data_IF_081239260913
#
_entry.id   IF_081239260913
#
_cell.length_a   1.000
_cell.length_b   1.000
_cell.length_c   1.000
_cell.angle_alpha   90.00
_cell.angle_beta   90.00
_cell.angle_gamma   90.00
#
_symmetry.space_group_name_H-M   'P 1'
#
loop_
_entity.id
_entity.type
_entity.pdbx_description
1 polymer ?
#
# COMPACT_ATOMS: atom_id res chain seq x y z
N UNK A 1 4.21 30.64 9.71
CA UNK A 1 2.83 29.81 8.72
C UNK A 1 2.85 28.33 9.55
N UNK A 2 1.68 28.47 10.26
CA UNK A 2 1.29 27.17 11.19
C UNK A 2 0.86 26.30 10.70
N UNK A 3 0.99 24.67 10.43
CA UNK A 3 0.52 23.71 10.07
C UNK A 3 -0.52 23.12 11.28
N UNK A 4 -2.18 23.23 10.50
CA UNK A 4 -3.09 22.55 11.51
C UNK A 4 -3.45 21.11 11.13
N UNK A 5 -2.87 20.31 12.47
CA UNK A 5 -3.42 19.15 12.26
C UNK A 5 -4.66 18.84 12.53
N UNK A 6 -5.74 18.27 12.02
CA UNK A 6 -6.82 17.48 12.17
C UNK A 6 -6.84 17.01 13.47
N UNK A 7 -8.04 16.86 14.52
CA UNK A 7 -8.06 16.12 15.51
C UNK A 7 -8.72 14.91 14.88
N UNK A 8 -9.31 14.53 14.49
CA UNK A 8 -10.50 13.40 13.96
C UNK A 8 -9.67 12.03 14.11
N UNK A 9 -8.95 11.37 14.70
CA UNK A 9 -8.12 10.29 14.88
C UNK A 9 -8.30 9.35 16.16
N UNK A 10 -8.63 10.05 17.33
CA UNK A 10 -8.00 9.17 18.36
C UNK A 10 -9.41 8.03 19.05
N UNK A 11 -10.22 8.13 18.57
CA UNK A 11 -11.18 7.32 19.50
C UNK A 11 -11.53 5.53 19.26
N UNK A 12 -10.85 4.86 18.03
CA UNK A 12 -11.05 3.44 18.26
C UNK A 12 -10.45 2.46 18.42
N UNK A 13 -9.39 2.82 19.22
CA UNK A 13 -8.11 1.81 20.06
C UNK A 13 -8.46 0.79 21.16
N UNK A 14 -9.70 0.77 22.29
CA UNK A 14 -9.44 0.41 24.10
C UNK A 14 -9.77 -0.75 23.50
N UNK A 15 -10.72 -1.57 22.76
CA UNK A 15 -11.33 -2.28 23.17
C UNK A 15 -10.86 -4.04 22.56
N UNK A 16 -9.78 -4.09 22.19
CA UNK A 16 -9.12 -5.15 21.58
C UNK A 16 -7.86 -5.98 22.51
N UNK A 17 -7.61 -5.82 23.26
CA UNK A 17 -6.33 -6.07 24.10
C UNK A 17 -6.46 -7.23 25.03
N UNK A 18 -7.91 -7.64 25.42
CA UNK A 18 -7.64 -8.56 26.53
C UNK A 18 -7.93 -10.36 26.10
N UNK A 19 -6.82 -10.89 25.36
CA UNK A 19 -6.76 -12.52 24.89
C UNK A 19 -5.73 -13.21 24.96
N UNK A 20 -4.30 -12.50 24.78
CA UNK A 20 -2.94 -13.00 24.99
C UNK A 20 -2.44 -14.14 23.59
N UNK A 21 -3.60 -13.88 23.02
CA UNK A 21 -3.37 -14.33 21.15
C UNK A 21 -2.23 -13.12 20.36
N UNK A 22 -1.01 -13.23 20.16
CA UNK A 22 -0.44 -12.46 19.13
C UNK A 22 -1.04 -12.19 17.89
N UNK A 23 -1.59 -10.96 17.66
CA UNK A 23 -2.57 -10.48 17.03
C UNK A 23 -1.34 -10.47 15.18
N UNK A 24 -1.29 -11.68 14.82
CA UNK A 24 -0.31 -11.22 13.64
C UNK A 24 -1.05 -10.06 12.45
N UNK A 25 -0.02 -9.31 12.15
CA UNK A 25 -0.92 -8.50 10.86
C UNK A 25 -0.16 -8.82 9.79
N UNK A 26 -0.28 -9.47 8.85
CA UNK A 26 0.29 -9.54 7.70
C UNK A 26 0.78 -8.10 6.97
N UNK A 27 1.88 -8.46 6.00
CA UNK A 27 2.39 -6.83 5.73
C UNK A 27 3.30 -7.76 5.10
N UNK A 28 3.26 -6.82 3.80
CA UNK A 28 3.74 -6.73 2.61
C UNK A 28 5.54 -5.82 2.79
N UNK A 29 5.32 -4.98 3.44
CA UNK A 29 6.84 -3.72 3.52
C UNK A 29 6.23 -2.63 2.70
N UNK A 30 5.14 -2.24 1.86
CA UNK A 30 5.46 -0.77 1.25
C UNK A 30 4.69 0.21 1.86
N UNK A 31 5.25 1.97 1.97
CA UNK A 31 4.21 2.76 1.90
C UNK A 31 3.43 2.91 0.76
N UNK A 32 2.28 3.00 1.16
CA UNK A 32 1.45 3.51 -0.61
C UNK A 32 0.32 4.71 -0.04
N UNK A 33 -0.01 5.11 -0.86
CA UNK A 33 -1.05 6.45 -1.20
C UNK A 33 -2.10 5.98 -2.13
N UNK A 34 -3.24 6.10 -1.75
CA UNK A 34 -4.35 6.27 -2.75
C UNK A 34 -4.16 7.24 -4.02
N UNK A 35 -4.06 6.48 -5.17
CA UNK A 35 -4.29 7.51 -6.53
C UNK A 35 -5.38 7.79 -6.84
N UNK A 36 -5.94 8.90 -7.14
CA UNK A 36 -6.94 9.46 -7.44
C UNK A 36 -6.57 10.29 -9.09
N UNK A 37 -7.33 9.86 -9.77
CA UNK A 37 -7.13 11.19 -11.42
C UNK A 37 -6.87 12.80 -11.40
N UNK A 38 -7.32 12.98 -10.06
CA UNK A 38 -7.08 14.45 -9.51
C UNK A 38 -5.94 14.44 -8.95
N UNK A 39 -5.02 14.02 -8.06
CA UNK A 39 -3.87 13.86 -7.35
C UNK A 39 -2.73 13.72 -8.23
N UNK A 40 -3.32 12.39 -9.43
CA UNK A 40 -2.44 12.04 -10.32
C UNK A 40 -2.30 13.55 -11.53
N UNK A 41 -3.47 14.05 -11.73
CA UNK A 41 -3.23 15.80 -12.64
C UNK A 41 -2.12 16.66 -11.58
N UNK A 42 -2.34 16.53 -10.56
CA UNK A 42 -2.05 17.66 -9.35
C UNK A 42 -0.39 17.12 -9.87
N UNK A 43 0.01 15.97 -9.66
CA UNK A 43 1.24 15.86 -9.97
C UNK A 43 1.97 15.73 -11.58
N UNK A 44 1.20 15.29 -12.27
CA UNK A 44 1.60 15.50 -13.76
C UNK A 44 2.04 17.09 -13.85
N UNK A 45 1.05 18.12 -13.03
CA UNK A 45 1.34 19.15 -13.51
C UNK A 45 2.27 20.22 -12.92
N UNK A 46 3.10 19.40 -11.85
CA UNK A 46 3.67 19.90 -10.82
C UNK A 46 5.42 19.70 -11.83
N UNK A 47 6.19 20.54 -11.99
CA UNK A 47 7.35 20.33 -13.02
C UNK A 47 8.52 20.06 -12.30
N UNK A 48 8.58 19.48 -10.73
CA UNK A 48 9.35 18.96 -10.02
C UNK A 48 9.35 17.56 -10.29
N UNK A 49 8.04 16.83 -10.49
CA UNK A 49 7.33 15.43 -10.43
C UNK A 49 8.58 14.77 -11.18
N UNK A 50 8.76 13.61 -9.94
CA UNK A 50 10.28 12.36 -10.43
C UNK A 50 9.60 12.03 -11.44
N UNK A 51 8.05 11.61 -11.39
CA UNK A 51 7.43 10.89 -12.57
C UNK A 51 6.13 10.80 -13.18
N UNK A 52 5.55 10.51 -14.18
CA UNK A 52 4.30 10.66 -14.37
C UNK A 52 3.34 9.90 -14.03
N UNK A 53 2.00 9.99 -13.73
CA UNK A 53 1.05 8.63 -13.16
C UNK A 53 0.05 9.12 -13.76
N UNK A 54 -0.69 7.89 -14.23
CA UNK A 54 -1.78 7.81 -14.93
C UNK A 54 -2.89 8.09 -14.14
N UNK A 55 -3.50 8.68 -15.03
CA UNK A 55 -5.48 9.37 -14.03
C UNK A 55 -5.94 8.34 -14.19
N UNK A 56 -6.35 7.65 -13.34
CA UNK A 56 -6.93 6.17 -12.61
C UNK A 56 -6.74 6.51 -11.36
N UNK A 57 -8.05 5.47 -10.75
CA UNK A 57 -7.68 5.41 -9.28
C UNK A 57 -7.06 4.05 -9.04
N UNK A 58 -5.90 3.92 -8.25
CA UNK A 58 -5.00 2.80 -7.92
C UNK A 58 -4.60 3.28 -6.64
N UNK A 59 -3.74 2.48 -6.05
CA UNK A 59 -2.52 2.47 -5.13
C UNK A 59 -1.34 2.68 -5.45
N UNK A 60 -0.88 4.05 -5.02
CA UNK A 60 0.54 4.43 -5.54
C UNK A 60 1.47 3.72 -3.95
N UNK A 61 2.84 3.46 -4.96
CA UNK A 61 3.74 2.68 -4.20
C UNK A 61 4.23 3.78 -3.71
N UNK A 62 4.88 4.50 -2.98
CA UNK A 62 5.76 5.90 -1.96
C UNK A 62 6.78 5.01 -2.41
N UNK A 63 6.87 4.36 -1.27
CA UNK A 63 8.24 4.10 -0.81
C UNK A 63 8.32 2.10 -0.86
N UNK A 64 9.66 1.44 -0.82
CA UNK A 64 9.34 0.45 -0.27
C UNK A 64 10.37 0.18 0.51
N UNK A 65 10.25 -0.46 1.43
CA UNK A 65 11.13 -0.98 3.00
C UNK A 65 12.15 -2.28 2.33
N UNK A 66 12.97 -1.94 2.40
CA UNK A 66 14.49 -3.23 2.34
C UNK A 66 14.01 -4.32 3.04
N UNK A 67 14.41 -5.39 2.86
CA UNK A 67 14.10 -6.38 3.51
C UNK A 67 12.82 -6.90 3.96
N UNK A 68 12.28 -6.46 3.17
CA UNK A 68 10.60 -7.09 3.25
C UNK A 68 9.81 -7.86 1.72
N UNK A 69 8.71 -8.16 1.90
CA UNK A 69 8.28 -9.13 1.68
C UNK A 69 8.03 -8.56 -0.10
N UNK A 70 7.73 -7.04 -0.71
CA UNK A 70 7.83 -6.47 -1.43
C UNK A 70 8.77 -5.72 -2.13
N UNK A 71 10.18 -5.83 -1.49
CA UNK A 71 11.53 -5.68 -1.99
C UNK A 71 11.86 -7.03 -2.74
N UNK A 72 11.72 -8.11 -2.20
CA UNK A 72 12.24 -8.93 -2.61
C UNK A 72 11.33 -9.40 -3.92
N UNK A 73 9.95 -8.90 -3.57
CA UNK A 73 9.50 -9.21 -5.25
C UNK A 73 9.39 -8.46 -6.51
N UNK A 74 10.50 -7.45 -6.06
CA UNK A 74 10.78 -6.37 -6.54
C UNK A 74 9.44 -5.11 -7.03
N UNK A 75 8.84 -4.77 -6.06
CA UNK A 75 7.91 -3.77 -6.29
C UNK A 75 9.22 -2.20 -6.25
N UNK A 76 8.61 -1.54 -6.93
CA UNK A 76 9.62 -0.19 -6.86
C UNK A 76 8.48 1.22 -6.78
N UNK A 77 9.09 1.96 -6.06
CA UNK A 77 8.82 3.35 -5.96
C UNK A 77 8.13 3.62 -7.06
N UNK A 78 6.45 4.42 -7.79
CA UNK A 78 6.14 4.99 -8.58
C UNK A 78 5.17 3.54 -9.18
N UNK A 79 5.31 2.41 -8.77
CA UNK A 79 4.51 0.88 -9.17
C UNK A 79 3.16 1.62 -8.13
N UNK A 80 2.11 1.70 -9.56
CA UNK A 80 0.68 1.98 -8.80
C UNK A 80 -0.14 0.51 -9.17
N UNK A 81 -0.40 -0.13 -8.00
CA UNK A 81 -1.48 -1.20 -7.88
C UNK A 81 -2.83 -0.79 -8.60
N UNK A 82 -2.99 -1.71 -9.04
CA UNK A 82 -4.55 -1.75 -9.75
C UNK A 82 -5.07 -2.85 -9.18
N UNK A 83 -4.63 -3.79 -9.21
CA UNK A 83 -5.38 -5.25 -8.53
C UNK A 83 -4.21 -5.98 -7.91
N UNK A 84 -5.15 -6.63 -6.75
CA UNK A 84 -5.04 -7.78 -6.02
C UNK A 84 -5.47 -8.96 -6.18
N UNK A 85 -4.81 -10.76 -6.59
CA UNK A 85 -5.30 -11.71 -6.58
C UNK A 85 -6.68 -12.02 -7.41
N UNK A 86 -6.68 -11.08 -8.68
CA UNK A 86 -7.91 -11.18 -9.58
C UNK A 86 -8.92 -9.79 -9.44
N UNK A 87 -8.72 -9.13 -7.70
CA UNK A 87 -9.56 -8.36 -7.36
C UNK A 87 -8.94 -6.40 -7.45
N UNK A 88 -9.98 -5.92 -8.38
CA UNK A 88 -9.38 -4.37 -8.61
C UNK A 88 -9.52 -3.68 -7.37
N UNK A 89 -8.42 -2.81 -7.57
CA UNK A 89 -7.74 -1.86 -6.02
C UNK A 89 -8.34 -0.33 -6.38
N UNK A 90 -8.63 0.24 -5.57
CA UNK A 90 -9.04 1.78 -6.29
C UNK A 90 -8.81 2.47 -4.81
N UNK A 91 -7.97 2.11 -3.54
CA UNK A 91 -7.44 3.10 -2.48
C UNK A 91 -6.69 1.88 -1.45
N UNK A 92 -5.72 2.58 -0.76
CA UNK A 92 -4.82 1.77 0.08
C UNK A 92 -5.73 1.27 1.05
N UNK A 93 -6.92 1.99 1.56
CA UNK A 93 -7.72 1.18 2.76
C UNK A 93 -8.11 -0.46 2.27
N UNK A 94 -8.69 -0.19 1.08
CA UNK A 94 -9.20 -1.80 0.48
C UNK A 94 -7.66 -2.51 0.53
N UNK A 95 -7.09 -2.18 -0.60
CA UNK A 95 -5.77 -2.98 -0.17
C UNK A 95 -5.03 -3.19 1.11
N UNK A 96 -5.16 -2.67 1.59
CA UNK A 96 -4.47 -3.15 3.13
C UNK A 96 -5.62 -4.14 3.95
N UNK A 97 -7.20 -3.94 3.55
CA UNK A 97 -7.98 -4.99 3.76
C UNK A 97 -7.70 -6.49 3.20
N UNK A 98 -6.96 -5.99 2.48
CA UNK A 98 -6.76 -7.73 1.68
C UNK A 98 -5.88 -8.04 1.59
N UNK A 99 -4.81 -7.50 1.69
CA UNK A 99 -3.69 -7.94 2.69
C UNK A 99 -3.61 -8.64 3.86
N UNK A 100 -4.35 -7.68 4.81
CA UNK A 100 -4.89 -8.28 6.30
C UNK A 100 -5.76 -9.80 5.82
N UNK A 101 -6.39 -9.94 5.35
CA UNK A 101 -7.39 -11.11 4.88
C UNK A 101 -7.13 -12.18 4.67
N UNK A 102 -5.66 -12.04 3.28
CA UNK A 102 -5.22 -13.12 2.79
C UNK A 102 -4.09 -14.44 4.21
N UNK A 103 -4.01 -13.25 5.19
CA UNK A 103 -3.21 -14.12 5.98
C UNK A 103 -1.79 -14.28 5.46
N UNK A 104 -1.09 -14.66 6.92
CA UNK A 104 0.42 -14.71 6.74
C UNK A 104 0.93 -16.21 5.92
N UNK A 105 2.55 -15.84 5.62
CA UNK A 105 3.04 -16.68 4.23
C UNK A 105 1.98 -16.95 3.23
N UNK A 106 1.23 -15.92 2.70
CA UNK A 106 0.53 -16.44 1.35
C UNK A 106 1.45 -15.38 0.25
N UNK A 107 1.27 -15.92 -0.84
CA UNK A 107 1.57 -15.31 -2.29
C UNK A 107 0.46 -14.75 -2.51
N UNK A 108 0.32 -13.52 -3.03
CA UNK A 108 -0.51 -12.59 -3.67
C UNK A 108 -0.15 -11.82 -5.09
N UNK A 109 -0.72 -11.96 -6.10
CA UNK A 109 -0.58 -11.89 -7.01
C UNK A 109 -1.18 -10.07 -7.61
N UNK A 110 -0.35 -9.48 -7.31
CA UNK A 110 -0.54 -8.00 -7.29
C UNK A 110 -0.15 -7.20 -8.71
N UNK A 111 -1.19 -6.99 -9.41
CA UNK A 111 -0.71 -6.02 -10.67
C UNK A 111 -0.39 -4.47 -10.68
N UNK A 112 1.17 -4.64 -10.95
CA UNK A 112 1.16 -3.48 -11.00
C UNK A 112 1.22 -2.86 -12.01
N UNK A 113 0.88 -0.80 -12.48
CA UNK A 113 1.31 -0.29 -13.41
C UNK A 113 2.86 0.39 -13.31
N UNK A 114 3.91 0.50 -14.20
CA UNK A 114 4.81 0.88 -13.92
C UNK A 114 5.04 1.86 -15.73
N UNK A 115 4.69 3.10 -15.30
CA UNK A 115 4.55 3.89 -16.64
C UNK A 115 3.85 3.38 -17.33
N UNK A 116 3.96 2.87 -18.95
CA UNK A 116 2.80 2.50 -19.81
C UNK A 116 2.52 0.87 -20.13
N UNK A 117 3.79 0.48 -19.16
CA UNK A 117 3.40 -1.02 -18.65
C UNK A 117 2.68 -1.60 -17.50
N UNK A 118 1.93 -2.79 -17.57
CA UNK A 118 1.16 -3.61 -16.58
C UNK A 118 2.34 -5.14 -16.41
N UNK A 119 2.58 -5.09 -15.17
CA UNK A 119 2.83 -5.95 -14.53
C UNK A 119 2.88 -6.90 -13.45
N UNK A 120 2.61 -8.15 -13.82
CA UNK A 120 2.45 -8.68 -12.23
C UNK A 120 3.26 -9.07 -11.09
N UNK A 121 3.08 -8.80 -10.09
CA UNK A 121 4.31 -9.16 -8.59
C UNK A 121 3.54 -10.51 -8.27
N UNK A 122 4.56 -11.13 -7.92
CA UNK A 122 4.21 -12.30 -6.54
C UNK A 122 4.91 -11.65 -5.19
N UNK A 123 4.25 -11.10 -4.25
CA UNK A 123 4.05 -11.05 -2.73
C UNK A 123 4.30 -11.64 -2.29
N UNK A 124 5.14 -12.61 -1.11
CA UNK A 124 4.55 -13.22 0.17
C UNK A 124 4.72 -12.59 1.38
N UNK A 125 3.17 -12.46 1.45
CA UNK A 125 3.23 -12.03 2.96
C UNK A 125 3.71 -12.58 4.22
N UNK A 126 4.28 -11.60 4.93
CA UNK A 126 4.82 -12.17 6.06
C UNK A 126 4.32 -11.46 7.37
N UNK A 127 4.52 -12.10 8.62
CA UNK A 127 4.11 -11.54 10.07
C UNK A 127 5.01 -10.46 10.37
N UNK A 128 4.05 -9.21 10.38
CA UNK A 128 5.26 -7.91 11.15
C UNK A 128 5.21 -8.28 12.27
N UNK A 129 6.96 -8.26 12.49
CA UNK A 129 7.31 -8.44 13.91
C UNK A 129 6.99 -7.15 14.82
N UNK A 130 6.13 -6.91 15.84
CA UNK A 130 6.22 -6.20 16.71
C UNK A 130 7.67 -5.85 17.07
N UNK A 131 8.11 -4.39 17.37
CA UNK A 131 9.64 -4.50 18.04
C UNK A 131 9.14 -4.89 19.58
N UNK A 132 9.98 -5.40 20.44
CA UNK A 132 9.80 -5.66 21.33
C UNK A 132 9.90 -4.49 22.48
#
# INVERSE_FOLDING_TARGET
IGFAIPINKVKEISNKLAQGQKVVHPYIGVRMTTLTPELAQENNNDPNSVFLLPEINGVLVVQVMPDTPAADAGMRRGDIIVQIDGTPVTNATQLQRLVENSGVNKVLEIKVRRGKQTTSVFVRTDALKNPT
#
